data_IF_451623824398
#
_entry.id   IF_451623824398
#
_cell.length_a   1.000
_cell.length_b   1.000
_cell.length_c   1.000
_cell.angle_alpha   90.00
_cell.angle_beta   90.00
_cell.angle_gamma   90.00
#
_symmetry.space_group_name_H-M   'P 1'
#
loop_
_entity.id
_entity.type
_entity.pdbx_description
1 polymer ?
#
# COMPACT_ATOMS: atom_id res chain seq x y z
N UNK A 1 4.34 11.61 7.39
CA UNK A 1 3.96 10.24 7.07
C UNK A 1 4.23 9.89 8.96
N UNK A 2 4.04 9.50 9.42
CA UNK A 2 4.34 8.71 11.03
C UNK A 2 4.02 7.42 11.26
N UNK A 3 4.59 6.63 12.17
CA UNK A 3 3.83 4.86 12.39
C UNK A 3 2.67 5.30 12.86
N UNK A 4 1.79 4.54 12.94
CA UNK A 4 0.58 4.43 13.66
C UNK A 4 1.02 3.90 15.08
N UNK A 5 0.39 4.04 16.36
CA UNK A 5 0.48 3.82 17.30
C UNK A 5 -0.97 2.94 17.28
N UNK A 6 -1.20 1.99 18.93
CA UNK A 6 -2.00 1.59 18.69
C UNK A 6 -3.44 1.91 19.35
N UNK A 7 -3.10 3.26 19.59
CA UNK A 7 -4.51 3.81 19.97
C UNK A 7 -5.11 4.71 19.03
N UNK A 8 -3.92 4.65 17.77
CA UNK A 8 -4.74 5.62 16.44
C UNK A 8 -5.47 4.40 15.06
N UNK A 9 -5.19 3.29 15.98
CA UNK A 9 -5.95 1.69 15.34
C UNK A 9 -7.24 2.48 14.61
N UNK A 10 -8.23 3.00 15.45
CA UNK A 10 -9.52 3.08 15.11
C UNK A 10 -9.73 4.45 14.01
N UNK A 11 -8.70 5.19 14.42
CA UNK A 11 -8.35 6.29 12.81
C UNK A 11 -8.34 5.43 11.21
N UNK A 12 -7.43 4.24 11.23
CA UNK A 12 -6.38 3.45 9.90
C UNK A 12 -8.30 2.64 9.63
N UNK A 13 -9.13 2.52 11.08
CA UNK A 13 -10.22 1.37 10.77
C UNK A 13 -11.61 2.45 10.09
N UNK A 14 -11.65 3.43 10.75
CA UNK A 14 -12.45 4.58 9.78
C UNK A 14 -12.42 5.21 8.47
N UNK A 15 -11.04 4.40 7.67
CA UNK A 15 -10.70 4.92 6.78
C UNK A 15 -10.38 3.71 5.78
N UNK A 16 -10.58 2.90 6.92
CA UNK A 16 -10.03 1.70 5.84
C UNK A 16 -11.55 0.88 5.32
N UNK A 17 -12.33 1.67 6.03
CA UNK A 17 -14.20 1.36 5.29
C UNK A 17 -14.45 1.52 4.22
N UNK A 18 -14.11 2.96 3.83
CA UNK A 18 -14.34 3.94 2.67
C UNK A 18 -13.73 3.12 1.45
N UNK A 19 -12.09 2.94 1.90
CA UNK A 19 -11.31 2.23 1.20
C UNK A 19 -11.29 1.08 0.37
N UNK A 20 -11.79 0.07 1.47
CA UNK A 20 -12.10 -1.27 0.95
C UNK A 20 -13.79 -1.63 0.08
N UNK A 21 -14.58 -0.19 0.76
CA UNK A 21 -15.60 0.08 -0.31
C UNK A 21 -15.10 -0.13 -1.59
N UNK A 22 -14.30 1.37 -2.12
CA UNK A 22 -13.83 1.66 -3.07
C UNK A 22 -13.07 0.39 -4.06
N UNK A 23 -12.03 -0.09 -3.37
CA UNK A 23 -11.37 -1.35 -4.00
C UNK A 23 -12.12 -3.03 -4.51
N UNK A 24 -13.40 -2.86 -4.03
CA UNK A 24 -14.32 -3.97 -4.33
C UNK A 24 -15.07 -3.78 -5.30
N UNK A 25 -14.97 -2.46 -5.85
CA UNK A 25 -15.72 -2.13 -7.38
C UNK A 25 -14.79 -3.02 -8.70
N UNK A 26 -13.13 -2.56 -8.27
CA UNK A 26 -11.97 -3.33 -9.28
C UNK A 26 -12.10 -4.74 -9.28
N UNK A 27 -12.84 -5.72 -8.81
CA UNK A 27 -12.47 -6.84 -8.38
C UNK A 27 -13.37 -7.32 -9.22
N UNK A 28 -12.96 -8.68 -10.34
CA UNK A 28 -13.82 -9.30 -10.94
C UNK A 28 -14.87 -10.23 -10.72
N UNK A 29 -14.34 -10.71 -9.31
CA UNK A 29 -15.13 -12.00 -8.51
C UNK A 29 -15.12 -11.10 -7.04
N UNK A 30 -16.71 -10.75 -6.65
CA UNK A 30 -17.01 -10.32 -5.65
C UNK A 30 -16.43 -11.20 -4.29
N UNK A 31 -15.49 -11.02 -3.96
CA UNK A 31 -14.63 -11.73 -2.80
C UNK A 31 -14.02 -10.71 -1.92
N UNK A 32 -14.12 -11.41 -0.41
CA UNK A 32 -12.91 -10.49 0.55
C UNK A 32 -13.65 -9.58 1.13
N UNK A 33 -12.98 -8.73 2.01
CA UNK A 33 -13.39 -7.52 3.01
C UNK A 33 -13.97 -6.53 1.86
N UNK A 34 -14.88 -5.69 2.89
CA UNK A 34 -15.78 -4.57 2.45
C UNK A 34 -15.84 -3.40 3.61
N UNK A 35 -15.06 -3.85 4.56
CA UNK A 35 -15.02 -3.09 5.89
C UNK A 35 -13.79 -3.51 6.71
N UNK A 36 -13.62 -2.73 7.60
CA UNK A 36 -12.62 -2.72 8.22
C UNK A 36 -13.00 -3.94 8.95
N UNK A 37 -14.20 -4.30 9.88
CA UNK A 37 -14.74 -5.46 10.62
C UNK A 37 -14.06 -7.12 9.97
N UNK A 38 -14.32 -6.75 8.88
CA UNK A 38 -13.95 -8.22 7.79
C UNK A 38 -12.51 -8.16 7.22
N UNK A 39 -11.80 -7.44 7.71
CA UNK A 39 -10.42 -7.66 7.01
C UNK A 39 -9.53 -7.99 8.37
N UNK A 40 -9.26 -9.63 8.43
CA UNK A 40 -8.89 -10.45 9.03
C UNK A 40 -6.95 -9.83 9.55
N UNK A 41 -6.56 -9.28 8.65
CA UNK A 41 -4.91 -8.50 9.38
C UNK A 41 -5.02 -7.63 10.00
N UNK A 42 -6.25 -7.16 10.28
CA UNK A 42 -6.17 -5.64 10.69
C UNK A 42 -4.97 -5.66 12.14
N UNK A 43 -5.17 -6.32 13.28
CA UNK A 43 -4.54 -6.20 14.42
C UNK A 43 -3.19 -7.09 14.19
N UNK A 44 -2.64 -7.81 13.26
CA UNK A 44 -1.52 -8.09 13.27
C UNK A 44 -0.13 -6.88 13.21
N UNK A 45 -0.39 -5.92 12.58
CA UNK A 45 -0.13 -4.45 12.28
C UNK A 45 0.23 -3.58 13.67
N UNK A 46 -0.39 -4.40 14.43
CA UNK A 46 0.26 -4.08 16.29
C UNK A 46 0.80 -5.07 17.23
N UNK A 47 0.63 -6.15 16.47
CA UNK A 47 1.48 -7.21 17.26
C UNK A 47 2.03 -8.30 16.19
N UNK A 48 2.39 -7.84 14.91
CA UNK A 48 3.56 -8.53 14.21
C UNK A 48 4.61 -7.43 14.03
N UNK A 49 6.02 -7.72 14.20
CA UNK A 49 7.18 -6.94 14.10
C UNK A 49 7.39 -6.68 12.74
N UNK A 50 6.65 -7.26 11.77
CA UNK A 50 7.10 -7.44 10.22
C UNK A 50 6.23 -6.57 9.49
N UNK A 51 5.39 -6.13 10.30
CA UNK A 51 4.21 -5.20 10.13
C UNK A 51 4.43 -3.63 10.29
N UNK A 52 3.53 -3.15 9.54
CA UNK A 52 4.00 -1.31 10.12
C UNK A 52 2.83 -0.44 9.45
N UNK A 53 2.00 -0.01 10.43
CA UNK A 53 0.95 0.87 9.95
C UNK A 53 1.53 2.10 10.11
N UNK A 54 1.15 2.78 9.08
CA UNK A 54 1.56 4.71 9.13
C UNK A 54 0.17 5.17 8.52
N UNK A 55 0.17 6.29 9.67
CA UNK A 55 -0.69 7.65 9.10
C UNK A 55 0.21 8.42 8.02
N UNK A 56 -0.80 8.82 6.43
CA UNK A 56 -0.18 10.24 5.81
C UNK A 56 -0.86 10.99 6.20
N UNK A 57 -0.21 12.29 6.24
CA UNK A 57 -0.61 13.96 7.04
C UNK A 57 -0.26 14.75 5.72
N UNK A 58 -1.39 15.75 6.17
CA UNK A 58 -0.92 17.03 5.23
C UNK A 58 -1.13 18.31 6.49
N UNK A 59 -0.11 18.84 6.76
CA UNK A 59 -0.34 19.75 8.08
C UNK A 59 -0.89 18.74 9.14
N UNK A 60 -1.60 19.35 9.84
CA UNK A 60 -2.09 18.59 11.03
C UNK A 60 -3.06 17.81 10.37
N UNK A 61 -3.36 17.93 9.29
CA UNK A 61 -4.87 16.62 8.98
C UNK A 61 -4.02 15.35 8.71
N UNK A 62 -4.90 14.53 8.98
CA UNK A 62 -4.43 12.72 8.46
C UNK A 62 -5.57 13.06 7.16
N UNK A 63 -4.86 12.42 6.06
CA UNK A 63 -5.38 12.36 5.11
C UNK A 63 -5.02 11.24 4.20
N UNK A 64 -4.90 9.98 4.73
CA UNK A 64 -4.74 8.71 4.21
C UNK A 64 -4.09 7.75 5.28
N UNK A 65 -3.60 6.88 4.87
CA UNK A 65 -2.55 5.68 5.32
C UNK A 65 -1.96 5.21 4.50
N UNK A 66 -1.20 3.96 5.38
CA UNK A 66 -0.21 2.70 4.42
C UNK A 66 -0.43 1.86 5.32
N UNK A 67 -0.28 0.26 4.93
CA UNK A 67 -0.29 -0.66 5.48
C UNK A 67 0.54 -1.42 5.26
N UNK A 68 1.98 -1.27 5.65
CA UNK A 68 3.17 -2.26 4.81
C UNK A 68 3.74 -3.02 6.10
N UNK A 69 4.13 -4.31 4.90
CA UNK A 69 4.59 -5.70 5.67
C UNK A 69 6.04 -6.32 4.82
N UNK A 70 6.91 -6.76 5.66
CA UNK A 70 8.25 -7.93 5.31
C UNK A 70 7.97 -9.01 5.34
N UNK A 71 8.32 -9.73 4.44
CA UNK A 71 8.65 -11.00 4.09
C UNK A 71 10.18 -11.29 4.64
N UNK A 72 10.19 -11.40 5.82
CA UNK A 72 11.12 -11.48 6.44
C UNK A 72 11.80 -13.04 5.76
N UNK A 73 11.36 -14.14 5.85
CA UNK A 73 11.53 -15.21 5.08
C UNK A 73 12.71 -15.56 3.77
N UNK A 74 11.91 -14.28 3.23
CA UNK A 74 13.29 -13.86 1.68
C UNK A 74 14.26 -13.64 2.42
N UNK A 75 15.64 -13.86 1.07
CA UNK A 75 16.97 -13.20 1.26
C UNK A 75 17.48 -12.88 -0.23
N UNK A 76 17.41 -11.80 -0.30
CA UNK A 76 17.08 -10.28 0.72
C UNK A 76 15.55 -10.19 0.96
N UNK A 77 15.40 -9.35 2.18
CA UNK A 77 13.85 -9.51 2.61
C UNK A 77 12.86 -7.99 1.61
N UNK A 78 11.79 -8.93 1.44
CA UNK A 78 11.26 -8.14 0.73
C UNK A 78 9.87 -7.07 1.33
N UNK A 79 10.25 -5.79 1.12
CA UNK A 79 9.12 -5.09 1.34
C UNK A 79 7.52 -5.25 0.78
N UNK A 80 6.66 -4.91 1.52
CA UNK A 80 5.16 -4.99 0.41
C UNK A 80 4.72 -3.83 0.63
N UNK A 81 3.49 -2.78 -0.20
CA UNK A 81 2.91 -2.13 0.49
C UNK A 81 1.68 -2.56 -0.12
N UNK A 82 1.07 -3.51 1.52
CA UNK A 82 -0.33 -4.25 1.51
C UNK A 82 -1.68 -3.71 0.98
N UNK A 83 -1.27 -2.45 1.88
CA UNK A 83 -2.79 -1.15 1.89
C UNK A 83 -2.32 0.09 1.89
N UNK A 84 -2.58 0.81 0.73
CA UNK A 84 -2.35 2.59 0.60
C UNK A 84 -3.80 3.11 0.19
N UNK A 85 -4.02 4.06 1.09
CA UNK A 85 -5.30 4.48 0.55
C UNK A 85 -4.96 6.52 0.93
N UNK A 86 -5.52 7.39 -0.04
CA UNK A 86 -5.43 8.93 0.11
C UNK A 86 -6.73 9.30 0.11
N UNK A 87 -7.57 9.68 1.07
CA UNK A 87 -8.97 10.24 0.72
C UNK A 87 -8.93 10.60 0.08
N UNK A 88 -10.31 10.55 -1.24
CA UNK A 88 -10.40 11.00 -2.05
C UNK A 88 -10.22 12.80 -2.67
N UNK A 89 -10.65 13.53 -1.52
CA UNK A 89 -10.50 14.91 -1.41
C UNK A 89 -9.06 15.51 -1.49
N UNK A 90 -8.03 14.59 -0.81
CA UNK A 90 -7.08 15.04 -1.23
C UNK A 90 -5.91 14.24 -2.21
N UNK A 91 -6.59 14.03 -3.13
CA UNK A 91 -6.07 13.04 -4.40
C UNK A 91 -5.73 14.41 -5.30
N UNK A 92 -4.58 14.14 -6.27
CA UNK A 92 -4.16 14.73 -7.14
C UNK A 92 -3.36 16.25 -6.81
N UNK A 93 -3.39 16.26 -5.21
CA UNK A 93 -2.22 16.95 -5.14
C UNK A 93 -0.50 16.75 -4.86
N UNK A 94 -0.40 15.66 -4.94
CA UNK A 94 0.56 15.00 -5.33
C UNK A 94 1.39 14.34 -3.71
N UNK A 95 0.18 14.22 -2.36
CA UNK A 95 0.39 13.72 -1.41
C UNK A 95 0.78 12.18 -1.87
N UNK A 96 -0.06 11.45 -2.20
CA UNK A 96 0.40 10.17 -2.23
C UNK A 96 1.99 9.73 -2.90
N UNK A 97 2.25 10.56 -4.09
CA UNK A 97 3.22 10.25 -4.84
C UNK A 97 4.32 10.71 -3.65
N UNK A 98 4.18 11.42 -2.72
CA UNK A 98 5.93 11.80 -2.13
C UNK A 98 5.28 11.14 -1.03
N UNK A 99 4.14 10.67 -0.51
CA UNK A 99 4.23 9.72 0.46
C UNK A 99 4.94 8.58 -0.08
N UNK A 100 4.62 7.70 -1.27
CA UNK A 100 5.26 6.43 -1.68
C UNK A 100 6.97 6.92 -1.77
N UNK A 101 7.12 7.80 -1.92
CA UNK A 101 8.89 7.72 -2.24
C UNK A 101 9.11 7.97 -0.84
N UNK A 102 8.51 8.66 0.23
CA UNK A 102 9.64 8.81 1.44
C UNK A 102 9.42 7.18 1.80
N UNK A 103 7.91 5.97 1.64
CA UNK A 103 8.37 4.80 2.34
C UNK A 103 9.40 3.93 1.24
N UNK A 104 9.55 3.98 0.47
CA UNK A 104 10.71 3.51 -0.72
C UNK A 104 12.06 3.71 -0.06
N UNK A 105 12.32 5.37 0.56
CA UNK A 105 13.49 5.62 0.39
C UNK A 105 13.90 5.20 2.05
N UNK A 106 12.77 5.17 3.11
CA UNK A 106 12.69 4.65 4.20
C UNK A 106 13.03 3.22 4.14
N UNK A 107 12.59 2.31 3.46
CA UNK A 107 13.40 1.29 3.77
C UNK A 107 13.81 0.43 1.97
N UNK A 108 14.92 1.23 2.18
CA UNK A 108 15.63 0.26 0.64
C UNK A 108 15.70 -1.00 0.46
N UNK A 109 16.36 -1.73 -0.77
CA UNK A 109 16.11 -3.50 -0.99
C UNK A 109 14.76 -3.64 -2.08
N UNK A 110 14.29 -4.81 -2.36
CA UNK A 110 13.51 -5.13 -2.72
C UNK A 110 12.22 -4.71 -2.52
N UNK A 111 11.07 -4.35 -3.81
CA UNK A 111 9.73 -4.30 -3.30
C UNK A 111 9.04 -5.43 -3.85
N UNK A 112 7.89 -5.47 -3.58
CA UNK A 112 6.34 -5.94 -4.10
C UNK A 112 5.10 -5.08 -3.65
N UNK A 113 4.34 -4.78 -4.92
CA UNK A 113 3.04 -3.88 -4.86
C UNK A 113 2.20 -4.66 -6.07
N UNK A 114 0.63 -4.59 -4.89
CA UNK A 114 -0.41 -5.84 -6.27
C UNK A 114 -1.44 -4.21 -6.18
N UNK A 115 -2.10 -4.49 -7.65
CA UNK A 115 -3.52 -4.04 -7.78
C UNK A 115 -4.32 -4.57 -8.62
N UNK A 116 -5.33 -4.83 -8.27
CA UNK A 116 -6.93 -5.20 -9.36
C UNK A 116 -6.27 -4.72 -10.41
N UNK A 117 -6.38 -5.76 -11.85
CA UNK A 117 -5.92 -5.33 -13.35
C UNK A 117 -6.87 -4.02 -14.03
N UNK A 118 -8.14 -3.65 -13.59
CA UNK A 118 -9.73 -2.62 -13.20
C UNK A 118 -9.28 -2.20 -12.65
N UNK A 119 -8.07 -1.16 -12.00
CA UNK A 119 -7.94 -0.18 -11.04
C UNK A 119 -6.61 0.48 -12.12
N UNK A 120 -7.51 1.02 -13.19
CA UNK A 120 -6.37 1.68 -14.23
C UNK A 120 -5.62 2.60 -13.69
N UNK A 121 -6.13 3.86 -12.89
CA UNK A 121 -5.41 4.38 -11.89
C UNK A 121 -4.73 4.10 -10.91
N UNK A 122 -4.48 3.13 -10.35
CA UNK A 122 -3.81 2.80 -9.27
C UNK A 122 -2.52 2.10 -10.31
N UNK A 123 -2.85 1.35 -11.11
CA UNK A 123 -1.72 0.94 -12.08
C UNK A 123 -0.82 2.11 -12.96
N UNK A 124 -1.18 3.50 -13.03
CA UNK A 124 -0.85 4.42 -13.74
C UNK A 124 -0.02 5.40 -12.43
N UNK A 125 -0.47 5.26 -11.00
CA UNK A 125 -0.01 5.65 -10.22
C UNK A 125 1.28 4.87 -10.05
N UNK A 126 1.20 3.44 -9.90
CA UNK A 126 2.24 2.79 -9.24
C UNK A 126 3.52 2.73 -10.32
N UNK A 127 3.04 2.74 -11.72
CA UNK A 127 3.92 3.03 -12.24
C UNK A 127 4.60 4.00 -12.36
N UNK A 128 3.94 5.29 -12.34
CA UNK A 128 4.80 6.79 -12.13
C UNK A 128 5.90 6.83 -11.02
N UNK A 129 5.24 6.29 -9.76
CA UNK A 129 5.84 6.07 -8.15
C UNK A 129 7.42 5.32 -8.27
N UNK A 130 6.99 4.50 -9.15
CA UNK A 130 8.03 3.12 -9.00
C UNK A 130 9.29 3.59 -10.13
N UNK A 131 9.01 4.41 -11.18
CA UNK A 131 9.32 4.73 -12.55
C UNK A 131 10.70 5.73 -11.80
N UNK A 132 10.28 7.00 -10.97
CA UNK A 132 11.25 7.65 -10.00
C UNK A 132 12.18 7.26 -8.91
N UNK A 133 11.73 6.02 -8.56
CA UNK A 133 12.68 5.88 -7.30
C UNK A 133 13.07 4.30 -7.38
N UNK A 134 12.78 3.39 -8.24
CA UNK A 134 13.44 1.86 -8.66
C UNK A 134 14.79 2.52 -9.05
N UNK A 135 15.41 1.29 -9.14
CA UNK A 135 16.86 1.21 -10.49
C UNK A 135 16.32 0.46 -11.74
N UNK A 136 17.08 0.29 -12.36
CA UNK A 136 16.64 -0.47 -13.95
C UNK A 136 15.87 -1.73 -13.55
N UNK A 137 16.08 -2.17 -12.40
CA UNK A 137 14.99 -3.40 -12.35
C UNK A 137 14.27 -3.32 -11.85
N UNK A 138 12.99 -3.14 -12.52
CA UNK A 138 11.20 -3.48 -12.25
C UNK A 138 10.49 -4.47 -13.28
N UNK A 139 9.81 -5.38 -12.65
CA UNK A 139 9.10 -5.63 -13.58
C UNK A 139 7.45 -6.15 -13.11
N UNK A 140 6.23 -5.78 -14.07
CA UNK A 140 4.95 -6.32 -13.77
C UNK A 140 4.97 -7.39 -14.66
N UNK A 141 4.29 -8.27 -13.40
CA UNK A 141 3.49 -9.56 -13.61
C UNK A 141 1.56 -9.62 -13.52
N UNK A 142 1.02 -10.52 -14.20
CA UNK A 142 -0.46 -10.73 -13.82
C UNK A 142 -0.79 -12.17 -13.57
N UNK A 143 -1.57 -11.93 -12.45
CA UNK A 143 -1.80 -13.15 -11.73
C UNK A 143 -2.82 -13.49 -11.52
N UNK A 144 -3.79 -14.71 -11.42
CA UNK A 144 -5.00 -14.99 -11.12
C UNK A 144 -4.79 -14.90 -9.55
N UNK A 145 -5.65 -13.90 -8.66
CA UNK A 145 -6.10 -14.16 -7.09
C UNK A 145 -7.62 -14.53 -7.25
N UNK A 146 -8.39 -14.59 -5.40
CA UNK A 146 -9.30 -15.07 -5.57
C UNK A 146 -10.28 -14.15 -5.73
N UNK A 147 -9.98 -12.99 -6.34
CA UNK A 147 -10.83 -11.59 -6.25
C UNK A 147 -10.64 -11.44 -8.05
N UNK A 148 -9.95 -12.29 -8.52
CA UNK A 148 -9.60 -12.20 -10.26
C UNK A 148 -8.44 -11.36 -10.03
N UNK A 149 -8.55 -10.90 -11.54
CA UNK A 149 -7.15 -10.86 -12.03
C UNK A 149 -5.92 -9.73 -11.78
N UNK A 150 -4.88 -9.87 -11.09
CA UNK A 150 -4.08 -8.38 -10.69
C UNK A 150 -2.75 -7.86 -11.24
N UNK A 151 -2.29 -7.36 -11.19
CA UNK A 151 -0.91 -6.90 -11.36
C UNK A 151 -0.20 -6.95 -10.08
N UNK A 152 0.93 -7.72 -10.12
CA UNK A 152 2.37 -7.54 -9.41
C UNK A 152 3.27 -6.80 -10.15
N UNK A 153 3.50 -5.72 -8.85
CA UNK A 153 5.06 -5.10 -9.66
C UNK A 153 5.95 -5.57 -8.77
N UNK A 154 6.99 -5.96 -9.07
CA UNK A 154 8.43 -5.76 -8.47
C UNK A 154 9.56 -5.21 -8.98
N UNK A 155 9.98 -4.51 -7.99
CA UNK A 155 11.04 -3.46 -8.41
C UNK A 155 12.21 -3.44 -7.18
N UNK A 156 12.95 -2.95 -7.25
CA UNK A 156 13.93 -2.84 -6.53
C UNK A 156 14.57 -1.16 -5.91
N UNK A 157 15.17 -0.74 -4.70
CA UNK A 157 14.95 0.49 -4.69
C UNK A 157 16.64 0.47 -3.71
N UNK A 158 17.82 1.34 -4.57
CA UNK A 158 18.98 1.85 -3.90
C UNK A 158 18.54 2.40 -2.69
N UNK A 159 19.69 2.14 -1.91
CA UNK A 159 20.40 3.13 -0.58
C UNK A 159 19.85 4.66 -1.09
N UNK A 160 19.49 5.14 0.44
CA UNK A 160 19.54 6.65 0.05
C UNK A 160 20.59 7.37 -0.27
N UNK A 161 21.08 8.17 -1.07
CA UNK A 161 22.29 8.70 -1.68
C UNK A 161 22.32 9.71 -0.09
#
# INVERSE_FOLDING_TARGET
MSPASRSERSTIEGMLDPYLRELSTYREVRVGPVDAAAYAYLEDYWTDPNRFPFLIWQGDLIVGFALLRRFASEDPPRMQMAEFYIAPCHRREGIGQAAAAAFFERFPGPWELETQIRNEAAIDFWTRCIKRTADDSSSIEEFEASDGRRLRFRFHVGPAA
#
